data_IF_360094361627
#
_entry.id   IF_360094361627
#
_cell.length_a   1.000
_cell.length_b   1.000
_cell.length_c   1.000
_cell.angle_alpha   90.00
_cell.angle_beta   90.00
_cell.angle_gamma   90.00
#
_symmetry.space_group_name_H-M   'P 1'
#
loop_
_entity.id
_entity.type
_entity.pdbx_description
1 polymer ?
#
# COMPACT_ATOMS: atom_id res chain seq x y z
N UNK A 1 9.91 2.86 25.68
CA UNK A 1 9.28 1.59 25.09
C UNK A 1 10.09 1.29 23.72
N UNK A 2 9.49 -0.28 23.84
CA UNK A 2 10.48 -1.25 23.10
C UNK A 2 10.58 -0.78 21.23
N UNK A 3 11.86 -1.21 20.83
CA UNK A 3 11.66 -0.51 19.24
C UNK A 3 10.83 -1.12 18.55
N UNK A 4 10.41 -2.48 18.59
CA UNK A 4 9.50 -3.17 17.83
C UNK A 4 8.38 -2.01 17.76
N UNK A 5 7.72 -1.51 18.56
CA UNK A 5 6.76 -0.87 19.09
C UNK A 5 7.02 0.42 18.40
N UNK A 6 7.92 1.33 18.50
CA UNK A 6 8.22 2.30 17.79
C UNK A 6 8.06 2.45 16.50
N UNK A 7 8.57 1.27 15.61
CA UNK A 7 8.54 0.65 14.31
C UNK A 7 7.10 0.35 13.81
N UNK A 8 6.41 -0.17 14.67
CA UNK A 8 5.02 -0.29 14.26
C UNK A 8 4.36 0.84 14.47
N UNK A 9 4.58 1.92 14.95
CA UNK A 9 3.89 3.10 14.94
C UNK A 9 4.46 3.74 13.82
N UNK A 10 5.77 3.73 13.81
CA UNK A 10 5.90 4.33 12.73
C UNK A 10 5.16 4.08 11.40
N UNK A 11 5.53 2.52 11.05
CA UNK A 11 4.99 1.92 9.71
C UNK A 11 3.46 2.13 9.79
N UNK A 12 2.63 2.31 11.08
CA UNK A 12 0.66 2.43 10.65
C UNK A 12 0.95 3.92 10.36
N UNK A 13 2.04 4.99 10.77
CA UNK A 13 1.68 6.43 10.26
C UNK A 13 2.18 6.47 8.35
N UNK A 14 2.99 5.49 8.46
CA UNK A 14 3.93 5.68 6.91
C UNK A 14 2.70 4.97 5.85
N UNK A 15 2.38 3.91 6.38
CA UNK A 15 1.50 3.18 5.49
C UNK A 15 -0.01 3.43 5.97
N UNK A 16 -0.63 4.09 6.57
CA UNK A 16 -1.67 4.29 7.12
C UNK A 16 -2.32 5.81 6.87
N UNK A 17 -1.75 6.46 7.45
CA UNK A 17 -2.59 8.20 8.05
C UNK A 17 -1.64 8.62 6.70
N UNK A 18 -0.21 8.45 6.29
CA UNK A 18 -0.05 9.89 4.89
C UNK A 18 -0.90 8.97 3.68
N UNK A 19 -0.89 8.11 3.35
CA UNK A 19 -1.90 8.24 2.36
C UNK A 19 -3.85 8.27 2.88
N UNK A 20 -4.42 8.00 3.74
CA UNK A 20 -5.23 8.06 3.87
C UNK A 20 -5.24 9.92 4.28
N UNK A 21 -4.98 10.78 4.22
CA UNK A 21 -5.09 11.66 4.18
C UNK A 21 -4.21 12.58 2.82
N UNK A 22 -3.61 11.82 1.94
CA UNK A 22 -3.33 11.89 0.44
C UNK A 22 -4.97 11.61 -0.30
N UNK A 23 -5.64 10.47 0.27
CA UNK A 23 -6.91 10.27 -0.60
C UNK A 23 -7.91 10.76 -0.03
N UNK A 24 -8.05 11.23 1.14
CA UNK A 24 -8.98 12.47 1.67
C UNK A 24 -8.43 14.21 0.68
N UNK A 25 -7.90 14.40 0.76
CA UNK A 25 -7.59 15.42 -0.10
C UNK A 25 -7.80 15.24 -1.58
N UNK A 26 -8.12 14.74 -2.17
CA UNK A 26 -8.49 14.18 -3.70
C UNK A 26 -9.81 14.12 -3.68
N UNK A 27 -10.76 14.06 -2.69
CA UNK A 27 -12.05 13.72 -2.42
C UNK A 27 -12.80 13.26 -3.14
N UNK A 28 -11.98 11.82 -3.87
CA UNK A 28 -12.19 11.03 -4.65
C UNK A 28 -12.71 9.39 -3.83
N UNK A 29 -13.44 9.52 -2.68
CA UNK A 29 -14.05 8.51 -1.84
C UNK A 29 -15.46 7.98 -2.66
N UNK A 30 -15.01 6.69 -3.77
CA UNK A 30 -15.58 6.32 -3.80
C UNK A 30 -16.16 5.09 -3.10
N UNK A 31 -17.25 5.30 -2.97
CA UNK A 31 -17.71 4.84 -1.67
C UNK A 31 -17.76 3.17 -1.55
N UNK A 32 -17.75 2.81 -3.16
CA UNK A 32 -17.84 1.22 -3.84
C UNK A 32 -16.42 0.30 -3.04
N UNK A 33 -15.41 1.07 -2.96
CA UNK A 33 -14.38 0.86 -2.14
C UNK A 33 -13.73 1.02 -1.02
N UNK A 34 -14.74 1.40 -0.11
CA UNK A 34 -14.21 1.65 1.33
C UNK A 34 -13.77 0.67 2.17
N UNK A 35 -14.15 -0.63 1.93
CA UNK A 35 -13.04 -1.58 2.41
C UNK A 35 -11.35 -1.71 1.93
N UNK A 36 -11.16 -1.63 1.04
CA UNK A 36 -9.81 -1.78 0.50
C UNK A 36 -9.12 -0.62 0.43
N UNK A 37 -9.76 0.90 0.85
CA UNK A 37 -9.26 2.03 1.05
C UNK A 37 -8.70 2.13 2.27
N UNK A 38 -8.90 1.04 3.58
CA UNK A 38 -8.74 0.87 4.88
C UNK A 38 -8.03 -0.15 5.20
N UNK A 39 -8.65 -1.35 4.29
CA UNK A 39 -7.45 -2.27 4.47
C UNK A 39 -6.12 -2.07 3.75
N UNK A 40 -6.40 -1.09 2.78
CA UNK A 40 -4.69 -0.55 1.88
C UNK A 40 -4.50 0.49 0.99
N UNK A 41 -4.29 1.06 2.10
CA UNK A 41 -4.60 2.75 1.76
C UNK A 41 -3.18 3.56 1.18
N UNK A 42 -1.95 2.90 1.38
CA UNK A 42 -0.79 2.84 0.62
C UNK A 42 -1.79 2.83 -0.74
N UNK A 43 -1.63 1.47 -1.26
CA UNK A 43 -2.09 0.75 -2.44
C UNK A 43 -2.97 1.77 -3.39
N UNK A 44 -3.98 1.55 -2.64
CA UNK A 44 -5.47 2.52 -2.87
C UNK A 44 -4.45 4.09 -3.90
N UNK A 45 -3.78 4.45 -2.17
CA UNK A 45 -3.57 6.27 -3.06
C UNK A 45 -2.39 6.29 -4.06
N UNK A 46 -1.64 5.27 -4.23
CA UNK A 46 -0.55 4.87 -5.31
C UNK A 46 -0.94 4.57 -6.13
N UNK A 47 -2.48 3.81 -6.43
CA UNK A 47 -3.43 3.58 -7.58
C UNK A 47 -4.04 5.07 -8.25
N UNK A 48 -4.72 5.88 -7.14
CA UNK A 48 -5.05 7.22 -7.72
C UNK A 48 -3.75 8.01 -7.87
N UNK A 49 -2.75 7.97 -7.90
CA UNK A 49 -1.35 8.76 -8.04
C UNK A 49 -1.32 8.08 -9.77
N UNK A 50 -1.31 6.61 -9.65
CA UNK A 50 -1.41 6.28 -11.37
C UNK A 50 -2.09 6.15 -12.54
N UNK A 51 -3.30 6.59 -11.65
CA UNK A 51 -4.64 7.17 -13.14
C UNK A 51 -4.43 8.15 -13.41
N UNK A 52 -4.17 9.25 -12.26
CA UNK A 52 -3.58 10.95 -12.19
C UNK A 52 -2.75 11.16 -13.58
N UNK A 53 -1.64 10.65 -12.92
CA UNK A 53 -0.59 10.48 -14.21
C UNK A 53 -0.66 10.09 -15.24
N UNK A 54 -1.27 9.07 -15.41
CA UNK A 54 -1.26 8.25 -16.86
C UNK A 54 -2.34 9.08 -17.83
N UNK A 55 -3.11 10.19 -17.10
CA UNK A 55 -4.56 10.43 -18.02
C UNK A 55 -5.64 9.28 -17.75
N UNK A 56 -5.82 8.38 -17.22
CA UNK A 56 -6.55 7.72 -17.09
C UNK A 56 -6.52 6.63 -18.15
N UNK A 57 -5.37 6.51 -19.14
CA UNK A 57 -4.28 5.32 -20.04
C UNK A 57 -4.42 4.24 -19.39
N UNK A 58 -5.38 3.20 -19.42
CA UNK A 58 -5.37 1.31 -19.06
C UNK A 58 -4.13 1.24 -19.01
N UNK A 59 -3.57 0.68 -20.08
CA UNK A 59 -2.56 -0.08 -20.31
C UNK A 59 -1.51 0.70 -19.23
N UNK A 60 -1.29 1.88 -19.20
CA UNK A 60 -0.16 2.85 -17.90
C UNK A 60 -0.16 2.36 -17.05
N UNK A 61 -1.84 2.41 -16.38
CA UNK A 61 -1.64 2.39 -14.87
C UNK A 61 -1.69 0.98 -14.92
N UNK A 62 -1.59 0.03 -15.73
CA UNK A 62 -1.65 -1.19 -15.31
C UNK A 62 0.01 -1.59 -15.09
N UNK A 63 0.92 -0.66 -15.85
CA UNK A 63 2.37 -1.11 -16.32
C UNK A 63 2.99 -0.40 -14.44
N UNK A 64 2.22 0.79 -14.20
CA UNK A 64 2.54 1.47 -13.35
C UNK A 64 2.32 0.60 -11.73
N UNK A 65 1.42 0.12 -12.26
CA UNK A 65 0.66 -1.21 -10.94
C UNK A 65 1.72 -2.51 -10.58
N UNK A 66 1.99 -2.61 -11.61
CA UNK A 66 2.97 -3.84 -11.19
C UNK A 66 4.68 -3.17 -11.02
N UNK A 67 5.06 -1.88 -11.10
CA UNK A 67 5.55 -0.94 -10.65
C UNK A 67 5.91 -0.81 -9.00
N UNK A 68 4.63 -0.85 -8.62
CA UNK A 68 4.28 -0.46 -7.64
C UNK A 68 4.32 -1.65 -6.64
N UNK A 69 4.27 -3.01 -6.88
CA UNK A 69 5.02 -4.06 -6.10
C UNK A 69 6.80 -3.99 -5.93
N UNK A 70 7.31 -3.58 -6.75
CA UNK A 70 8.52 -3.23 -6.75
C UNK A 70 8.98 -1.65 -5.94
N UNK A 71 7.88 -0.54 -5.85
CA UNK A 71 7.93 0.55 -5.19
C UNK A 71 7.89 -0.08 -3.47
N UNK A 72 7.09 -1.20 -3.41
CA UNK A 72 6.37 -1.92 -2.16
C UNK A 72 7.45 -1.89 -1.42
N UNK A 73 8.31 -2.92 -2.45
CA UNK A 73 9.46 -3.85 -1.48
C UNK A 73 10.38 -3.05 -1.33
N UNK A 74 10.86 -2.47 -1.92
CA UNK A 74 11.72 -1.26 -1.90
C UNK A 74 11.40 -0.41 -0.43
N UNK A 75 10.34 0.22 -0.16
CA UNK A 75 9.86 0.65 0.85
C UNK A 75 9.72 -0.01 2.12
N UNK A 76 9.51 -0.83 2.21
CA UNK A 76 9.97 -2.12 2.83
C UNK A 76 10.90 -2.59 3.35
N UNK A 77 12.12 -2.95 2.66
CA UNK A 77 13.73 -3.28 2.88
C UNK A 77 14.41 -1.78 3.44
N UNK A 78 13.90 -0.58 2.89
CA UNK A 78 14.01 0.52 3.70
C UNK A 78 14.00 0.65 4.72
N UNK A 79 12.70 0.16 5.21
CA UNK A 79 11.91 0.53 6.39
C UNK A 79 12.92 -0.89 8.06
N UNK A 80 13.37 -1.69 6.87
CA UNK A 80 13.58 -3.19 7.68
C UNK A 80 15.16 -2.97 7.92
N UNK A 81 15.81 -2.09 6.77
CA UNK A 81 17.61 -1.59 7.27
C UNK A 81 17.11 -0.53 7.81
N UNK A 82 16.59 0.14 7.87
CA UNK A 82 16.09 1.25 9.64
C UNK A 82 16.16 0.07 10.55
N UNK A 83 15.41 -0.72 10.60
CA UNK A 83 14.84 -1.06 11.98
C UNK A 83 16.39 -1.94 12.39
N UNK A 84 16.73 -2.55 11.45
CA UNK A 84 18.69 -3.55 11.56
C UNK A 84 19.20 -2.47 12.06
N UNK A 85 19.05 -1.29 11.62
CA UNK A 85 20.37 -0.28 12.31
C UNK A 85 19.78 -0.08 13.69
N UNK A 86 19.20 -0.01 14.03
CA UNK A 86 18.98 -0.06 15.63
C UNK A 86 18.23 -0.90 16.35
N UNK A 87 18.32 -2.39 16.02
CA UNK A 87 18.11 -3.26 16.30
C UNK A 87 18.86 -4.53 15.96
N UNK A 88 19.96 -5.52 16.69
CA UNK A 88 20.82 -5.91 16.01
C UNK A 88 20.60 -7.71 16.38
N UNK A 89 19.15 -7.54 16.18
CA UNK A 89 18.15 -8.82 15.95
C UNK A 89 16.94 -8.81 15.35
N UNK A 90 17.11 -8.32 14.14
CA UNK A 90 15.40 -8.24 13.31
C UNK A 90 14.77 -9.80 13.64
N UNK A 91 15.57 -10.82 13.10
CA UNK A 91 14.59 -11.94 13.68
C UNK A 91 14.08 -12.42 14.83
N UNK A 92 14.75 -11.58 16.11
CA UNK A 92 13.36 -11.77 17.29
C UNK A 92 12.12 -11.19 17.23
N UNK A 93 11.84 -10.37 15.70
CA UNK A 93 10.26 -9.00 15.49
C UNK A 93 9.48 -10.03 14.41
N UNK A 94 9.25 -10.91 14.64
CA UNK A 94 8.07 -11.85 14.15
C UNK A 94 7.62 -10.63 13.33
N UNK A 95 7.00 -9.87 13.87
CA UNK A 95 5.41 -9.07 13.66
C UNK A 95 6.48 -7.77 12.79
N UNK A 96 7.30 -7.46 12.38
CA UNK A 96 8.19 -7.06 11.30
C UNK A 96 8.37 -7.67 10.13
N UNK A 97 8.29 -8.94 10.46
CA UNK A 97 8.49 -9.61 8.82
C UNK A 97 6.71 -9.92 8.29
N UNK A 98 5.56 -10.45 9.05
CA UNK A 98 4.07 -10.38 8.93
C UNK A 98 4.21 -9.43 8.31
N UNK A 99 4.56 -7.66 8.49
CA UNK A 99 3.99 -6.40 8.23
C UNK A 99 4.52 -6.32 6.48
N UNK A 100 5.92 -6.54 6.81
CA UNK A 100 6.17 -6.58 5.00
C UNK A 100 5.55 -7.74 4.46
N UNK A 101 5.24 -8.65 4.39
CA UNK A 101 4.74 -9.88 3.90
C UNK A 101 3.03 -9.14 3.55
N UNK A 102 2.69 -8.56 4.43
CA UNK A 102 1.31 -8.04 4.30
C UNK A 102 1.05 -6.70 3.26
N UNK A 103 1.90 -5.93 3.61
CA UNK A 103 2.38 -5.01 2.37
C UNK A 103 2.70 -5.34 1.26
N UNK A 104 3.37 -6.59 0.57
CA UNK A 104 3.26 -7.23 -0.79
C UNK A 104 2.49 -8.03 -1.46
N UNK A 105 1.71 -8.77 -0.29
CA UNK A 105 0.34 -9.50 -0.70
C UNK A 105 -0.44 -8.12 -0.79
N UNK A 106 -0.38 -6.69 -0.03
CA UNK A 106 -1.63 -6.13 -0.65
C UNK A 106 -1.17 -5.76 -1.94
N UNK A 107 0.04 -5.44 -2.65
CA UNK A 107 0.06 -4.94 -4.03
C UNK A 107 -0.03 -5.66 -4.85
N UNK A 108 0.00 -7.18 -4.84
CA UNK A 108 -0.04 -7.95 -5.28
C UNK A 108 -2.07 -7.95 -5.42
N UNK A 109 -2.60 -7.64 -4.56
CA UNK A 109 -4.07 -7.91 -4.46
C UNK A 109 -5.26 -6.75 -5.45
N UNK A 110 -4.40 -5.70 -5.60
CA UNK A 110 -4.51 -4.74 -6.11
C UNK A 110 -4.16 -4.91 -7.61
N UNK A 111 -3.61 -6.48 -8.22
CA UNK A 111 -3.48 -6.49 -9.94
C UNK A 111 -4.86 -6.98 -10.51
N UNK A 112 -5.32 -7.92 -9.03
CA UNK A 112 -6.72 -8.44 -9.43
C UNK A 112 -7.93 -7.74 -9.23
N UNK A 113 -7.66 -6.30 -9.22
CA UNK A 113 -8.89 -5.43 -9.48
C UNK A 113 -9.71 -5.19 -10.53
N UNK A 114 -11.10 -5.38 -10.12
CA UNK A 114 -12.24 -5.20 -11.35
C UNK A 114 -12.28 -3.76 -11.77
N UNK A 115 -12.83 -3.90 -13.14
CA UNK A 115 -12.80 -2.35 -13.79
C UNK A 115 -13.90 -1.71 -13.07
N UNK A 116 -13.53 -0.52 -12.45
CA UNK A 116 -14.44 0.80 -11.83
C UNK A 116 -15.36 1.12 -12.87
N UNK A 117 -16.73 1.22 -12.83
CA UNK A 117 -17.62 1.67 -14.00
C UNK A 117 -18.01 0.02 -14.69
N UNK A 118 -17.81 -0.71 -14.62
CA UNK A 118 -18.31 -1.68 -15.35
C UNK A 118 -19.47 -2.74 -14.43
N UNK A 119 -21.03 -2.36 -14.46
CA UNK A 119 -21.73 -3.18 -14.23
C UNK A 119 -21.49 -4.33 -14.75
N UNK A 120 -20.89 -5.51 -13.68
CA UNK A 120 -21.40 -6.64 -14.34
C UNK A 120 -22.52 -7.18 -14.30
N UNK A 121 -23.16 -7.56 -14.96
CA UNK A 121 -24.48 -8.42 -14.97
C UNK A 121 -23.94 -10.04 -14.89
N UNK A 122 -24.37 -10.07 -13.71
CA UNK A 122 -24.24 -11.94 -13.56
C UNK A 122 -25.50 -12.31 -14.35
N UNK A 123 -24.68 -13.14 -14.98
CA UNK A 123 -25.67 -14.44 -16.28
C UNK A 123 -26.20 -15.02 -15.29
#
# INVERSE_FOLDING_TARGET
MPISVIFLFTSLIVFWIIPAIGIAKNHLVDDRFFIRQWLFPMQYWLQLLFERISGNRRIVVRILQIMSLFITYFCGLLMLLVFSAFDINTAKHFSVFILFEYLLVSSIAYWFQPKAGKIYKTK
#
